data_IF_910302196773
#
_entry.id   IF_910302196773
#
_cell.length_a   1.000
_cell.length_b   1.000
_cell.length_c   1.000
_cell.angle_alpha   90.00
_cell.angle_beta   90.00
_cell.angle_gamma   90.00
#
_symmetry.space_group_name_H-M   'P 1'
#
loop_
_entity.id
_entity.type
_entity.pdbx_description
1 polymer ?
#
# COMPACT_ATOMS: atom_id res chain seq x y z
N UNK A 1 -30.75 6.31 -9.48
CA UNK A 1 -29.60 6.00 -8.03
C UNK A 1 -28.94 5.14 -8.42
N UNK A 2 -29.07 3.84 -8.88
CA UNK A 2 -27.53 2.89 -9.36
C UNK A 2 -27.07 3.51 -10.08
N UNK A 3 -26.66 4.23 -10.94
CA UNK A 3 -25.76 4.66 -11.39
C UNK A 3 -24.79 5.05 -10.92
N UNK A 4 -25.18 6.45 -9.85
CA UNK A 4 -24.51 7.17 -9.18
C UNK A 4 -23.10 6.54 -8.12
N UNK A 5 -23.83 5.15 -7.62
CA UNK A 5 -22.96 3.77 -6.53
C UNK A 5 -22.32 3.10 -7.26
N UNK A 6 -22.40 3.53 -9.34
CA UNK A 6 -21.04 2.52 -9.77
C UNK A 6 -20.33 3.48 -9.54
N UNK A 7 -20.12 4.63 -10.19
CA UNK A 7 -19.58 5.91 -10.30
C UNK A 7 -18.53 6.44 -8.80
N UNK A 8 -19.00 6.14 -8.07
CA UNK A 8 -18.64 6.23 -6.62
C UNK A 8 -17.85 5.05 -6.41
N UNK A 9 -18.29 3.85 -6.53
CA UNK A 9 -17.13 2.60 -6.49
C UNK A 9 -16.02 3.02 -6.93
N UNK A 10 -16.21 3.23 -8.73
CA UNK A 10 -15.25 3.36 -9.50
C UNK A 10 -14.27 3.86 -8.81
N UNK A 11 -15.03 5.27 -8.64
CA UNK A 11 -13.72 6.59 -7.77
C UNK A 11 -12.82 5.84 -6.94
N UNK A 12 -13.68 4.98 -5.93
CA UNK A 12 -12.61 4.48 -4.74
C UNK A 12 -11.77 3.38 -5.22
N UNK A 13 -12.25 2.42 -6.38
CA UNK A 13 -11.42 1.36 -6.89
C UNK A 13 -10.02 2.09 -7.86
N UNK A 14 -9.92 2.81 -8.14
CA UNK A 14 -9.45 3.61 -8.85
C UNK A 14 -8.62 4.58 -7.72
N UNK A 15 -8.65 5.18 -6.92
CA UNK A 15 -7.95 6.08 -6.12
C UNK A 15 -7.03 5.02 -5.22
N UNK A 16 -7.34 3.34 -5.26
CA UNK A 16 -6.52 2.76 -4.39
C UNK A 16 -5.90 2.13 -5.48
N UNK A 17 -5.76 2.67 -6.83
CA UNK A 17 -4.93 1.85 -7.71
C UNK A 17 -3.75 2.44 -8.37
N UNK A 18 -3.12 3.83 -7.54
CA UNK A 18 -2.26 4.68 -7.86
C UNK A 18 -1.06 5.36 -7.19
N UNK A 19 -1.19 4.60 -6.17
CA UNK A 19 0.34 4.54 -5.85
C UNK A 19 1.17 4.15 -6.53
N UNK A 20 2.22 4.96 -6.99
CA UNK A 20 3.57 4.96 -7.19
C UNK A 20 4.18 4.39 -5.73
N UNK A 21 4.05 3.54 -5.64
CA UNK A 21 5.04 2.31 -4.69
C UNK A 21 4.34 1.86 -3.74
N UNK A 22 5.27 0.73 -2.97
CA UNK A 22 4.68 -0.54 -2.45
C UNK A 22 3.89 -0.13 -1.05
N UNK A 23 2.65 -0.64 -0.91
CA UNK A 23 2.00 -0.06 0.36
C UNK A 23 2.78 -0.21 1.62
N UNK A 24 3.46 -0.99 1.57
CA UNK A 24 4.06 -1.69 2.72
C UNK A 24 5.82 -2.42 1.67
N UNK A 25 7.08 -1.30 2.95
CA UNK A 25 8.20 -2.04 2.24
C UNK A 25 8.97 -2.44 3.63
N UNK A 26 9.90 -3.42 4.02
CA UNK A 26 11.21 -3.76 4.70
C UNK A 26 11.93 -3.03 4.74
N UNK A 27 12.53 -2.72 5.30
CA UNK A 27 14.19 -1.81 5.70
C UNK A 27 14.87 -3.75 6.33
N UNK A 28 15.66 -4.00 5.33
CA UNK A 28 16.51 -5.26 6.35
C UNK A 28 17.94 -5.34 5.94
N UNK A 29 18.88 -6.27 6.68
CA UNK A 29 19.91 -6.41 6.30
C UNK A 29 21.61 -6.20 6.93
N UNK A 30 20.85 -5.10 7.76
CA UNK A 30 22.04 -4.98 9.35
C UNK A 30 21.87 -5.91 10.36
N UNK A 31 22.71 -5.78 11.57
CA UNK A 31 22.64 -6.46 12.41
C UNK A 31 22.20 -5.91 13.87
N UNK A 32 22.63 -4.65 13.14
CA UNK A 32 21.93 -3.22 13.44
C UNK A 32 20.92 -2.74 13.64
N UNK A 33 19.61 -2.51 14.90
CA UNK A 33 18.57 -1.70 14.96
C UNK A 33 17.55 -2.57 14.92
N UNK A 34 16.64 -1.58 15.83
CA UNK A 34 14.91 -2.17 15.97
C UNK A 34 14.02 -1.19 14.85
N UNK A 35 15.40 -0.69 13.70
CA UNK A 35 14.88 0.00 13.00
C UNK A 35 14.40 -0.93 11.06
N UNK A 36 15.43 -1.47 11.37
CA UNK A 36 15.25 -3.15 10.46
C UNK A 36 13.87 -4.24 10.47
N UNK A 37 12.73 -3.18 10.11
CA UNK A 37 11.21 -3.86 10.54
C UNK A 37 10.39 -3.10 8.87
N UNK A 38 8.95 -3.63 9.04
CA UNK A 38 8.28 -3.57 7.88
C UNK A 38 7.67 -1.48 8.58
N UNK A 39 7.83 -0.44 7.33
CA UNK A 39 7.00 0.86 6.95
C UNK A 39 5.62 0.85 6.35
N UNK A 40 4.75 0.85 6.87
CA UNK A 40 3.01 0.68 6.23
C UNK A 40 3.24 2.31 5.90
N UNK A 41 2.83 2.74 4.52
CA UNK A 41 2.35 4.05 3.82
C UNK A 41 1.29 4.50 4.54
N UNK A 42 1.14 5.76 5.30
CA UNK A 42 0.40 6.66 5.71
C UNK A 42 -0.95 7.23 5.03
N UNK A 43 -0.64 7.29 3.68
CA UNK A 43 -1.61 8.03 3.11
C UNK A 43 -1.11 9.52 2.88
N UNK A 44 -0.04 10.79 3.59
CA UNK A 44 0.53 10.90 3.61
C UNK A 44 1.60 11.59 3.26
N UNK A 45 2.14 12.45 1.91
CA UNK A 45 3.23 13.10 1.95
C UNK A 45 4.10 13.65 2.24
N UNK A 46 5.53 13.84 2.01
CA UNK A 46 6.52 14.54 2.61
C UNK A 46 7.56 14.66 1.35
N UNK A 47 7.90 15.95 1.26
CA UNK A 47 9.23 15.91 0.13
C UNK A 47 8.76 15.59 -1.36
N UNK A 48 6.96 15.66 -1.67
CA UNK A 48 6.56 15.53 -3.09
C UNK A 48 6.82 13.38 -2.91
N UNK A 49 7.21 12.80 -2.10
CA UNK A 49 6.75 11.26 -1.58
C UNK A 49 5.93 11.39 -0.89
N UNK A 50 5.59 9.51 -0.74
CA UNK A 50 4.98 8.88 0.15
C UNK A 50 5.64 8.48 1.45
N UNK A 51 4.85 9.25 2.59
CA UNK A 51 5.32 8.77 3.63
C UNK A 51 4.96 7.13 4.45
N UNK A 52 5.74 6.70 5.12
CA UNK A 52 5.88 5.31 5.68
C UNK A 52 5.81 5.30 7.13
N UNK A 53 5.03 4.94 8.14
CA UNK A 53 5.41 4.68 9.41
C UNK A 53 5.55 2.86 9.97
N UNK A 54 6.54 2.75 10.56
CA UNK A 54 6.32 1.38 11.69
C UNK A 54 5.50 1.13 12.58
N UNK A 55 5.12 0.23 13.27
CA UNK A 55 4.26 -0.37 14.19
C UNK A 55 4.48 0.36 15.55
N UNK A 56 6.00 0.45 15.57
CA UNK A 56 7.15 1.47 17.02
C UNK A 56 7.45 3.04 16.85
N UNK A 57 6.29 3.57 15.98
CA UNK A 57 5.84 5.09 15.08
C UNK A 57 7.15 5.61 15.12
N UNK A 58 8.20 5.23 13.93
CA UNK A 58 9.18 5.68 13.18
C UNK A 58 9.11 6.09 11.94
N UNK A 59 9.06 6.82 11.24
CA UNK A 59 8.93 7.27 9.80
C UNK A 59 9.98 7.04 9.02
N UNK A 60 9.57 6.79 7.92
CA UNK A 60 10.56 6.95 6.46
C UNK A 60 10.15 7.59 5.65
N UNK A 61 10.80 9.14 5.52
CA UNK A 61 10.30 9.67 4.82
C UNK A 61 11.13 10.28 3.51
N UNK A 62 10.96 11.26 2.21
CA UNK A 62 11.91 11.91 1.16
C UNK A 62 12.10 13.22 1.95
N UNK A 63 13.36 13.61 2.18
CA UNK A 63 13.76 15.10 2.91
C UNK A 63 14.57 15.34 1.32
N UNK A 64 14.02 16.83 0.83
CA UNK A 64 13.75 17.42 -0.17
C UNK A 64 15.52 17.96 -0.20
N UNK A 65 15.48 18.96 1.01
CA UNK A 65 16.52 19.86 1.04
C UNK A 65 17.84 18.68 0.85
N UNK A 66 17.80 18.09 1.32
CA UNK A 66 19.41 16.83 1.59
C UNK A 66 19.35 16.22 0.48
N UNK A 67 17.95 15.79 -0.09
CA UNK A 67 17.88 15.03 -1.23
C UNK A 67 18.16 13.50 -0.95
N UNK A 68 17.60 13.23 0.23
CA UNK A 68 17.86 11.95 0.90
C UNK A 68 16.24 11.10 1.33
N UNK A 69 16.18 10.08 1.54
CA UNK A 69 15.45 9.00 2.34
C UNK A 69 16.01 8.98 3.91
N UNK A 70 15.04 9.34 4.69
CA UNK A 70 15.32 9.55 5.90
C UNK A 70 14.47 8.20 6.97
N UNK A 71 14.72 7.61 7.97
CA UNK A 71 14.48 7.33 9.37
C UNK A 71 14.53 7.98 10.24
N UNK A 72 13.25 7.65 10.72
CA UNK A 72 13.53 8.46 12.48
C UNK A 72 12.35 8.56 13.07
N UNK A 73 12.42 8.67 14.41
CA UNK A 73 11.50 8.74 15.05
C UNK A 73 9.83 10.11 14.71
N UNK A 74 10.80 11.43 14.04
CA UNK A 74 9.73 12.56 13.98
C UNK A 74 9.97 12.74 12.89
N UNK A 75 8.94 12.81 11.64
CA UNK A 75 8.63 13.00 10.34
C UNK A 75 9.21 14.70 10.31
N UNK A 76 9.72 14.21 9.55
CA UNK A 76 10.91 15.91 9.29
C UNK A 76 12.04 16.53 10.28
N UNK A 77 12.59 15.57 10.76
CA UNK A 77 13.00 15.85 11.55
C UNK A 77 14.84 15.43 10.83
N UNK A 78 15.68 17.17 11.44
CA UNK A 78 17.34 16.73 11.18
C UNK A 78 18.26 15.99 11.56
N UNK A 79 17.49 15.78 12.92
CA UNK A 79 18.16 14.28 13.45
C UNK A 79 17.07 13.15 13.00
N UNK A 80 17.89 12.10 12.42
CA UNK A 80 17.78 11.24 11.91
C UNK A 80 18.63 9.84 12.62
N UNK A 81 18.00 8.59 12.33
CA UNK A 81 18.59 7.41 12.48
C UNK A 81 19.37 6.56 11.55
N UNK A 82 18.80 6.80 10.25
CA UNK A 82 19.26 6.54 9.20
C UNK A 82 18.85 7.30 8.25
N UNK A 83 19.68 7.17 7.21
CA UNK A 83 19.49 8.03 5.74
C UNK A 83 20.24 7.16 4.71
N UNK A 84 20.01 7.37 3.00
CA UNK A 84 20.57 7.27 1.98
C UNK A 84 20.45 8.57 1.30
N UNK A 85 21.39 9.15 0.41
CA UNK A 85 21.01 10.16 -0.51
C UNK A 85 20.74 9.39 -1.85
N UNK A 86 19.62 9.44 -1.90
CA UNK A 86 18.65 8.59 -3.01
C UNK A 86 17.70 9.74 -3.95
N UNK A 87 17.27 10.17 -5.14
CA UNK A 87 16.34 10.73 -6.10
C UNK A 87 15.26 9.67 -6.60
N UNK A 88 15.36 8.48 -6.04
CA UNK A 88 14.23 7.08 -6.20
C UNK A 88 12.48 7.75 -5.73
N UNK A 89 11.63 7.75 -6.67
CA UNK A 89 10.09 8.20 -6.48
C UNK A 89 9.60 7.49 -5.64
N UNK A 90 10.16 5.76 -5.23
CA UNK A 90 9.69 4.71 -3.98
C UNK A 90 10.71 4.59 -3.65
N UNK A 91 10.60 4.20 -2.03
CA UNK A 91 11.76 4.00 -0.88
C UNK A 91 11.88 2.65 -1.61
N UNK A 92 11.70 2.00 -1.97
CA UNK A 92 11.81 0.37 -2.43
C UNK A 92 12.62 -0.07 -3.58
N UNK A 93 12.99 1.65 -4.22
CA UNK A 93 13.64 2.02 -5.94
C UNK A 93 14.56 2.48 -5.25
N UNK A 94 14.84 2.94 -3.68
CA UNK A 94 16.23 3.49 -3.32
C UNK A 94 17.91 2.38 -3.34
N UNK A 95 18.83 3.13 -4.38
CA UNK A 95 19.90 2.45 -4.49
C UNK A 95 21.16 2.88 -3.62
N UNK A 96 22.32 2.37 -3.34
CA UNK A 96 23.29 2.61 -2.67
C UNK A 96 23.50 2.25 -0.87
N UNK A 97 24.55 3.39 -0.16
CA UNK A 97 24.97 2.93 0.75
C UNK A 97 24.06 2.97 1.98
N UNK A 98 23.20 2.93 2.89
CA UNK A 98 23.14 3.58 3.84
C UNK A 98 23.91 3.93 5.06
N UNK A 99 23.39 5.07 5.74
CA UNK A 99 24.07 5.50 6.91
C UNK A 99 23.27 5.27 7.96
N UNK A 100 23.68 4.80 8.80
CA UNK A 100 23.34 4.43 10.04
C UNK A 100 24.06 4.78 11.57
N UNK A 101 22.89 5.48 12.58
CA UNK A 101 23.45 5.93 13.30
C UNK A 101 24.20 5.20 14.34
N UNK A 102 25.87 5.34 14.13
CA UNK A 102 26.54 4.50 15.50
C UNK A 102 27.05 5.71 16.41
N UNK A 103 27.29 5.59 17.53
CA UNK A 103 27.49 6.67 18.80
C UNK A 103 27.27 8.00 18.40
N UNK A 104 28.27 8.59 17.93
CA UNK A 104 28.00 10.26 18.03
C UNK A 104 28.28 10.52 16.34
N UNK A 105 27.85 9.55 15.50
CA UNK A 105 28.18 9.88 13.81
C UNK A 105 27.27 8.67 13.61
N UNK A 106 27.54 8.39 12.08
CA UNK A 106 26.73 7.59 10.70
C UNK A 106 28.15 6.83 10.63
N UNK A 107 27.62 5.67 10.58
CA UNK A 107 28.47 4.76 9.61
C UNK A 107 27.62 3.83 8.82
N UNK A 108 28.71 3.83 7.77
CA UNK A 108 27.77 3.20 6.19
C UNK A 108 27.67 1.53 6.54
N UNK A 109 26.34 1.33 5.58
CA UNK A 109 25.87 0.23 5.72
C UNK A 109 25.15 -0.36 4.73
N UNK A 110 26.38 -1.31 3.52
CA UNK A 110 25.78 -1.28 2.36
C UNK A 110 24.63 -2.89 2.51
N UNK A 111 24.34 -3.62 3.89
CA UNK A 111 23.63 -4.91 3.62
C UNK A 111 22.19 -4.22 3.83
N UNK A 112 22.54 -3.24 4.14
CA UNK A 112 20.47 -2.42 4.19
C UNK A 112 20.35 -1.79 2.99
N UNK A 113 19.07 -2.55 2.52
CA UNK A 113 17.96 -2.79 1.88
C UNK A 113 16.92 -2.23 1.90
N UNK A 114 15.95 -1.67 1.23
CA UNK A 114 14.14 -1.75 0.99
C UNK A 114 13.63 -2.27 0.09
N UNK A 115 12.64 -3.28 0.71
CA UNK A 115 12.07 -3.91 -0.18
C UNK A 115 10.76 -4.45 -0.16
N UNK A 116 10.10 -4.49 -1.06
CA UNK A 116 8.20 -4.34 -1.44
C UNK A 116 7.90 -5.45 -0.39
N UNK A 117 6.92 -4.76 0.63
CA UNK A 117 6.46 -6.23 1.99
C UNK A 117 4.92 -6.37 1.58
N UNK A 118 4.62 -7.61 0.86
CA UNK A 118 3.16 -7.65 0.27
C UNK A 118 2.64 -8.32 1.79
N UNK A 119 3.21 -8.50 2.59
CA UNK A 119 2.47 -9.07 3.94
C UNK A 119 1.76 -10.50 3.80
N UNK A 120 1.78 -10.68 2.57
CA UNK A 120 0.94 -12.81 2.12
C UNK A 120 1.93 -13.74 2.50
N UNK A 121 1.87 -14.74 3.14
CA UNK A 121 0.69 -15.38 3.32
C UNK A 121 -0.93 -14.81 2.69
N UNK A 122 -1.57 -15.25 1.99
CA UNK A 122 -2.78 -15.80 1.34
C UNK A 122 -3.61 -14.58 1.21
N UNK A 123 -3.87 -13.47 0.76
CA UNK A 123 -4.63 -13.08 -0.27
C UNK A 123 -3.88 -13.20 -1.84
N UNK A 124 -3.86 -14.66 -2.22
CA UNK A 124 -3.65 -15.23 -3.56
C UNK A 124 -4.53 -14.81 -4.70
N UNK A 125 -4.14 -13.99 -5.79
CA UNK A 125 -5.28 -13.69 -6.69
C UNK A 125 -6.54 -14.45 -7.00
N UNK A 126 -6.44 -15.38 -6.60
CA UNK A 126 -8.02 -16.45 -6.28
C UNK A 126 -8.92 -15.60 -5.40
N UNK A 127 -8.50 -14.72 -4.54
CA UNK A 127 -9.42 -14.33 -3.43
C UNK A 127 -10.16 -13.31 -4.24
N UNK A 128 -9.33 -12.00 -5.01
CA UNK A 128 -10.01 -11.46 -5.98
C UNK A 128 -11.05 -11.88 -7.27
N UNK A 129 -10.28 -12.76 -7.36
CA UNK A 129 -10.90 -14.06 -9.05
C UNK A 129 -12.02 -14.44 -8.45
N UNK A 130 -12.00 -14.82 -7.02
CA UNK A 130 -13.47 -15.65 -6.68
C UNK A 130 -14.63 -14.64 -6.35
N UNK A 131 -13.58 -13.65 -6.04
CA UNK A 131 -15.48 -12.08 -5.41
C UNK A 131 -15.65 -12.13 -7.30
N UNK A 132 -15.31 -11.86 -8.45
CA UNK A 132 -15.20 -11.05 -9.51
C UNK A 132 -16.67 -12.36 -9.59
N UNK A 133 -15.90 -13.53 -10.03
CA UNK A 133 -16.69 -14.57 -10.47
C UNK A 133 -17.74 -15.04 -9.99
N UNK A 134 -18.09 -14.99 -8.05
CA UNK A 134 -18.97 -14.75 -7.54
C UNK A 134 -20.12 -13.87 -7.62
N UNK A 135 -19.93 -12.75 -8.02
CA UNK A 135 -20.53 -11.62 -8.10
C UNK A 135 -21.25 -12.13 -9.97
N UNK A 136 -20.28 -12.30 -10.75
CA UNK A 136 -20.78 -12.74 -11.76
C UNK A 136 -22.36 -13.61 -11.78
N UNK A 137 -21.40 -14.65 -11.53
CA UNK A 137 -22.39 -16.05 -11.26
C UNK A 137 -24.12 -15.34 -10.20
N UNK A 138 -23.69 -14.88 -9.59
CA UNK A 138 -24.91 -14.29 -8.27
C UNK A 138 -26.20 -13.58 -9.38
N UNK A 139 -25.57 -12.68 -10.22
CA UNK A 139 -26.09 -11.72 -11.12
C UNK A 139 -26.30 -12.49 -12.01
N UNK A 140 -26.06 -13.34 -12.41
CA UNK A 140 -26.27 -14.41 -14.05
C UNK A 140 -27.37 -15.28 -13.54
N UNK A 141 -27.61 -15.33 -12.02
CA UNK A 141 -28.81 -16.85 -11.85
C UNK A 141 -29.80 -15.98 -11.31
N UNK A 142 -29.42 -14.48 -10.67
CA UNK A 142 -30.65 -13.75 -10.04
C UNK A 142 -31.81 -13.37 -11.02
N UNK A 143 -31.24 -12.72 -11.89
CA UNK A 143 -31.90 -12.00 -13.26
C UNK A 143 -33.06 -13.06 -13.35
N UNK A 144 -32.54 -14.14 -14.19
CA UNK A 144 -33.58 -15.41 -15.33
C UNK A 144 -34.73 -15.98 -13.86
N UNK A 145 -34.09 -15.52 -12.68
CA UNK A 145 -35.14 -16.57 -11.47
C UNK A 145 -36.26 -15.46 -11.44
N UNK A 146 -35.60 -14.13 -11.67
CA UNK A 146 -36.79 -12.72 -10.80
C UNK A 146 -37.27 -13.18 -12.38
N UNK A 147 -37.40 -12.93 -13.41
CA UNK A 147 -37.64 -12.88 -15.27
C UNK A 147 -38.97 -14.34 -14.39
N UNK A 148 -38.46 -15.23 -14.11
CA UNK A 148 -39.39 -16.69 -14.30
C UNK A 148 -40.60 -16.38 -13.54
N UNK A 149 -40.07 -15.78 -11.96
CA UNK A 149 -40.94 -15.37 -11.47
C UNK A 149 -42.25 -14.30 -11.38
N UNK A 150 -41.59 -13.57 -12.45
CA UNK A 150 -42.38 -12.33 -12.66
C UNK A 150 -43.64 -12.71 -13.58
N UNK A 151 -43.45 -13.47 -14.48
CA UNK A 151 -44.02 -14.62 -15.52
C UNK A 151 -45.02 -15.20 -14.84
N UNK A 152 -44.63 -16.30 -13.80
CA UNK A 152 -45.75 -16.81 -13.47
C UNK A 152 -46.75 -16.48 -12.39
N UNK A 153 -46.24 -15.27 -11.95
CA UNK A 153 -47.37 -14.14 -11.89
C UNK A 153 -48.57 -13.91 -12.46
N UNK A 154 -48.00 -13.72 -13.40
CA UNK A 154 -49.33 -13.25 -14.36
C UNK A 154 -49.92 -13.64 -14.90
N UNK A 155 -49.49 -15.22 -15.03
CA UNK A 155 -50.50 -15.83 -15.26
C UNK A 155 -51.66 -16.75 -14.54
N UNK A 156 -51.78 -16.33 -13.28
CA UNK A 156 -52.52 -16.96 -12.57
C UNK A 156 -53.69 -15.87 -12.30
N UNK A 157 -53.98 -14.89 -13.00
CA UNK A 157 -54.77 -13.86 -12.94
C UNK A 157 -56.01 -14.14 -13.61
N UNK A 158 -56.52 -15.12 -14.11
CA UNK A 158 -57.73 -15.08 -15.06
C UNK A 158 -58.29 -16.34 -15.43
N UNK A 159 -58.49 -17.17 -13.95
CA UNK A 159 -59.12 -18.03 -13.78
C UNK A 159 -60.61 -17.37 -12.89
#
# INVERSE_FOLDING_TARGET
MARFLFLLVLATLFKNSIQEGCQTVRISGSTTTALMTTYTMTGETFGDRPVYRSSRGDYLFYETSETTWNVGNVLGSTTVDMYITDTSTCAEDTLGTWYVAAGSGFSPDRSVTVTCWTGLQELSGGAIAGIVIGVLVGVGLLAPLGRYMYIKKQSGTHG
#
